data_IF_617993342634
#
_entry.id   IF_617993342634
#
_cell.length_a   1.000
_cell.length_b   1.000
_cell.length_c   1.000
_cell.angle_alpha   90.00
_cell.angle_beta   90.00
_cell.angle_gamma   90.00
#
_symmetry.space_group_name_H-M   'P 1'
#
loop_
_entity.id
_entity.type
_entity.pdbx_description
1 polymer ?
#
# COMPACT_ATOMS: atom_id res chain seq x y z
N UNK A 1 -4.57 2.51 3.63
CA UNK A 1 -4.78 1.65 4.70
C UNK A 1 -5.37 2.37 5.97
N UNK A 2 -5.36 1.60 6.88
CA UNK A 2 -6.31 2.02 8.33
C UNK A 2 -5.36 2.91 9.40
N UNK A 3 -5.59 3.04 10.44
CA UNK A 3 -4.89 4.05 10.90
C UNK A 3 -3.70 3.67 12.17
N UNK A 4 -3.95 2.28 12.04
CA UNK A 4 -2.60 2.02 12.86
C UNK A 4 -1.69 1.16 12.25
N UNK A 5 -0.79 0.59 12.43
CA UNK A 5 0.13 -1.03 12.40
C UNK A 5 -0.11 -2.18 12.85
N UNK A 6 -0.09 -1.99 13.91
CA UNK A 6 0.29 -2.89 15.22
C UNK A 6 -0.26 -2.65 16.43
N UNK A 7 -0.35 -3.58 17.24
CA UNK A 7 -1.50 -3.69 18.20
C UNK A 7 -2.81 -3.30 18.07
N UNK A 8 -3.69 -2.89 19.53
CA UNK A 8 -4.71 -2.69 19.88
C UNK A 8 -5.04 -1.00 20.34
N UNK A 9 -5.65 -0.46 19.95
CA UNK A 9 -6.10 0.76 20.30
C UNK A 9 -6.81 0.72 21.52
N UNK A 10 -7.87 0.16 21.64
CA UNK A 10 -8.67 -0.28 23.08
C UNK A 10 -8.79 -1.92 23.38
N UNK A 11 -9.24 -1.52 24.56
CA UNK A 11 -9.64 -3.57 25.27
C UNK A 11 -11.09 -3.89 24.33
N UNK A 12 -11.77 -3.07 23.92
CA UNK A 12 -13.04 -3.60 22.76
C UNK A 12 -12.37 -3.64 21.56
N UNK A 13 -11.62 -3.53 20.68
CA UNK A 13 -11.09 -3.48 19.79
C UNK A 13 -10.93 -5.23 19.39
N UNK A 14 -11.58 -5.20 18.25
CA UNK A 14 -11.46 -7.09 17.94
C UNK A 14 -10.56 -7.45 16.90
N UNK A 15 -9.82 -6.54 16.37
CA UNK A 15 -8.65 -7.00 15.66
C UNK A 15 -7.81 -5.54 15.80
N UNK A 16 -6.64 -6.46 16.11
CA UNK A 16 -4.63 -5.36 15.68
C UNK A 16 -4.76 -4.99 14.35
N UNK A 17 -3.87 -3.42 14.51
CA UNK A 17 -2.91 -3.26 13.24
C UNK A 17 -3.36 -4.35 12.41
N UNK A 18 -3.34 -3.46 11.39
CA UNK A 18 -2.81 -4.15 9.77
C UNK A 18 -1.45 -5.41 9.44
N UNK A 19 -0.67 -4.60 10.13
CA UNK A 19 0.80 -5.11 10.10
C UNK A 19 0.90 -5.94 11.21
N UNK A 20 0.31 -6.50 12.29
CA UNK A 20 0.64 -6.94 13.45
C UNK A 20 1.25 -7.93 13.82
N UNK A 21 1.44 -9.08 12.16
CA UNK A 21 2.44 -10.40 12.18
C UNK A 21 3.87 -9.48 11.94
N UNK A 22 3.74 -8.54 11.58
CA UNK A 22 5.77 -8.39 11.62
C UNK A 22 6.09 -7.16 12.54
N UNK A 23 5.18 -6.61 13.01
CA UNK A 23 5.43 -5.58 14.05
C UNK A 23 5.19 -6.20 15.41
N UNK A 24 5.99 -5.90 16.47
CA UNK A 24 5.54 -5.58 18.36
C UNK A 24 6.64 -6.73 18.71
N UNK A 25 6.69 -6.96 19.97
CA UNK A 25 7.79 -7.01 21.23
C UNK A 25 8.14 -8.94 20.83
N UNK A 26 9.36 -8.94 20.17
CA UNK A 26 10.36 -10.26 19.39
C UNK A 26 9.31 -10.90 18.31
N UNK A 27 8.49 -9.57 17.25
CA UNK A 27 8.67 -10.02 16.06
C UNK A 27 9.27 -9.55 14.79
N UNK A 28 9.37 -9.69 13.75
CA UNK A 28 10.63 -9.19 13.29
C UNK A 28 10.76 -7.75 12.99
N UNK A 29 9.65 -6.66 13.39
CA UNK A 29 10.15 -5.85 13.60
C UNK A 29 9.77 -5.58 14.87
N UNK A 30 10.99 -5.95 15.85
CA UNK A 30 10.83 -5.88 17.45
C UNK A 30 10.48 -4.55 18.02
N UNK A 31 9.59 -4.17 18.41
CA UNK A 31 9.18 -3.20 19.15
C UNK A 31 10.20 -2.92 21.00
N UNK A 32 10.69 -3.98 21.07
CA UNK A 32 11.84 -4.11 22.13
C UNK A 32 13.11 -3.48 22.04
N UNK A 33 13.13 -3.12 20.63
CA UNK A 33 14.86 -2.78 20.07
C UNK A 33 14.29 -1.82 19.21
N UNK A 34 13.37 -1.46 18.60
CA UNK A 34 13.10 -0.44 17.81
C UNK A 34 11.84 0.59 18.14
N UNK A 35 12.32 1.84 17.91
CA UNK A 35 11.25 2.98 17.90
C UNK A 35 10.47 2.82 16.79
N UNK A 36 9.26 2.65 16.70
CA UNK A 36 8.85 2.20 15.43
C UNK A 36 7.55 3.29 15.33
N UNK A 37 7.53 4.21 14.00
CA UNK A 37 6.80 4.76 13.88
C UNK A 37 5.95 4.59 12.23
N UNK A 38 4.41 4.81 11.99
CA UNK A 38 3.91 4.19 11.10
C UNK A 38 2.58 5.59 11.14
N UNK A 39 3.59 6.60 9.95
CA UNK A 39 2.44 7.68 9.95
C UNK A 39 1.54 7.21 8.71
N UNK A 40 0.42 8.14 8.66
CA UNK A 40 -0.47 8.03 7.83
C UNK A 40 -0.40 8.83 6.62
N UNK A 41 -0.68 8.82 5.19
CA UNK A 41 -0.26 9.51 4.11
C UNK A 41 -1.06 10.45 4.46
N UNK A 42 -0.30 11.64 4.07
CA UNK A 42 -0.91 13.25 3.65
C UNK A 42 -1.99 12.61 2.42
N UNK A 43 -3.19 13.13 2.26
CA UNK A 43 -4.17 12.92 1.73
C UNK A 43 -5.13 11.79 1.78
N UNK A 44 -4.74 11.00 3.05
CA UNK A 44 -5.76 9.69 3.50
C UNK A 44 -6.63 10.45 4.00
N UNK A 45 -7.64 9.23 4.97
CA UNK A 45 -8.50 9.37 5.20
C UNK A 45 -8.62 8.90 7.02
N UNK A 46 -7.75 8.57 7.63
CA UNK A 46 -7.25 8.57 9.32
C UNK A 46 -6.60 8.37 9.74
N UNK A 47 -6.37 10.01 9.68
CA UNK A 47 -5.19 11.40 11.00
C UNK A 47 -4.78 12.00 10.36
N UNK A 48 -4.00 11.62 8.95
CA UNK A 48 -3.58 12.95 8.20
C UNK A 48 -4.84 13.67 8.07
N UNK A 49 -4.27 14.87 7.15
CA UNK A 49 -4.88 16.06 6.37
C UNK A 49 -5.44 15.39 5.09
N UNK A 50 -6.70 15.23 4.46
CA UNK A 50 -6.67 14.63 3.28
C UNK A 50 -7.94 15.05 2.59
N UNK A 51 -8.73 14.81 1.66
CA UNK A 51 -9.79 15.29 1.18
C UNK A 51 -11.17 15.53 1.93
N UNK A 52 -11.41 14.24 2.59
CA UNK A 52 -12.37 14.93 3.75
C UNK A 52 -12.32 15.76 5.06
N UNK A 53 -10.95 16.15 4.84
CA UNK A 53 -10.26 17.38 6.21
C UNK A 53 -11.17 18.53 5.63
N UNK A 54 -11.47 19.46 6.52
CA UNK A 54 -12.01 21.12 6.56
C UNK A 54 -11.11 21.84 6.26
N UNK A 55 -11.40 22.80 5.26
CA UNK A 55 -10.32 23.65 4.44
C UNK A 55 -10.96 25.00 5.12
N UNK A 56 -9.74 25.31 6.13
CA UNK A 56 -9.98 26.46 7.02
C UNK A 56 -10.31 27.45 6.23
N UNK A 57 -10.24 27.52 5.14
CA UNK A 57 -10.39 29.13 4.36
C UNK A 57 -11.84 29.02 3.86
N UNK A 58 -12.76 28.15 3.60
CA UNK A 58 -13.85 27.73 3.25
C UNK A 58 -14.82 27.49 4.41
N UNK A 59 -14.25 26.71 5.00
CA UNK A 59 -15.41 25.88 6.29
C UNK A 59 -15.94 24.49 5.70
N UNK A 60 -15.54 24.44 4.74
CA UNK A 60 -15.91 23.24 4.52
C UNK A 60 -15.33 21.88 3.93
N UNK A 61 -15.73 20.80 3.71
CA UNK A 61 -14.44 19.55 3.04
C UNK A 61 -13.60 19.99 2.04
N UNK A 62 -12.48 19.93 1.66
CA UNK A 62 -11.94 20.31 0.43
C UNK A 62 -12.36 19.60 -0.42
N UNK A 63 -12.90 18.34 -0.66
CA UNK A 63 -13.33 17.28 -1.72
C UNK A 63 -12.47 17.24 -2.51
N UNK A 64 -13.16 17.05 -3.67
CA UNK A 64 -11.93 17.72 -4.94
C UNK A 64 -11.04 18.32 -5.49
N UNK A 65 -11.31 19.80 -4.35
CA UNK A 65 -10.10 20.58 -4.14
C UNK A 65 -8.72 20.37 -3.11
N UNK A 66 -9.23 19.43 -2.85
CA UNK A 66 -7.24 19.14 -2.38
C UNK A 66 -6.74 18.58 -3.10
N UNK A 67 -5.41 19.01 -2.95
CA UNK A 67 -3.90 19.48 -3.98
C UNK A 67 -3.78 17.62 -4.54
N UNK A 68 -3.30 17.42 -5.81
CA UNK A 68 -2.54 16.44 -5.78
C UNK A 68 -1.34 15.89 -4.84
N UNK A 69 -1.13 15.20 -4.48
CA UNK A 69 -0.11 14.63 -3.63
C UNK A 69 1.01 13.50 -4.32
N UNK A 70 1.85 13.45 -4.21
CA UNK A 70 2.45 12.62 -5.17
C UNK A 70 3.44 11.52 -3.92
N UNK A 71 3.92 10.19 -4.51
CA UNK A 71 5.07 9.73 -3.69
C UNK A 71 6.22 10.54 -2.68
N UNK A 72 6.76 11.67 -3.92
CA UNK A 72 7.75 12.57 -3.44
C UNK A 72 7.05 13.08 -2.01
N UNK A 73 6.44 13.91 -2.07
CA UNK A 73 5.34 14.78 -1.33
C UNK A 73 5.09 13.90 -0.31
N UNK A 74 4.48 12.71 0.00
CA UNK A 74 4.90 11.88 0.98
C UNK A 74 6.14 11.66 1.91
N UNK A 75 7.28 11.60 1.31
CA UNK A 75 8.84 11.22 1.83
C UNK A 75 9.08 13.00 2.25
N UNK A 76 8.65 14.10 1.93
CA UNK A 76 8.77 14.74 2.34
C UNK A 76 7.78 15.38 3.87
N UNK A 77 7.25 14.79 3.23
CA UNK A 77 6.00 14.98 4.57
C UNK A 77 6.58 14.31 5.83
N UNK A 78 6.48 12.70 6.00
CA UNK A 78 7.44 11.92 6.48
C UNK A 78 8.77 12.47 7.20
N UNK A 79 9.67 12.97 6.14
CA UNK A 79 10.61 13.51 6.70
C UNK A 79 10.56 14.92 8.01
N UNK A 80 9.59 15.80 7.55
CA UNK A 80 8.73 16.68 8.73
C UNK A 80 8.76 16.29 10.13
N UNK A 81 8.06 15.38 9.90
CA UNK A 81 7.34 14.45 10.83
C UNK A 81 8.53 13.89 11.95
N UNK A 82 9.86 13.04 11.32
CA UNK A 82 10.90 13.10 11.70
C UNK A 82 12.18 14.01 12.28
N UNK A 83 11.89 15.12 11.82
CA UNK A 83 12.37 16.26 11.88
C UNK A 83 11.62 16.68 13.68
N UNK A 84 10.43 16.64 13.84
CA UNK A 84 9.43 17.00 14.66
C UNK A 84 9.51 16.07 15.93
N UNK A 85 10.59 14.99 15.74
CA UNK A 85 10.28 13.75 16.27
C UNK A 85 11.61 14.08 16.89
N UNK A 86 12.86 14.61 16.04
CA UNK A 86 13.98 14.70 16.80
C UNK A 86 14.49 13.73 16.26
N UNK A 87 14.25 13.19 15.14
CA UNK A 87 15.14 11.51 14.42
C UNK A 87 16.06 12.38 13.24
N UNK A 88 17.52 12.45 13.63
CA UNK A 88 18.14 12.78 12.45
C UNK A 88 18.14 11.42 11.53
N UNK A 89 18.34 10.79 11.76
CA UNK A 89 18.34 9.31 10.71
C UNK A 89 17.40 8.07 11.07
N UNK A 90 17.12 7.48 10.22
CA UNK A 90 16.53 6.19 10.55
C UNK A 90 17.18 5.22 10.74
N UNK A 91 17.06 3.84 11.41
CA UNK A 91 17.95 2.80 11.48
C UNK A 91 17.18 1.85 10.00
N UNK A 92 15.84 2.08 9.86
CA UNK A 92 15.41 1.69 8.67
C UNK A 92 13.81 2.06 8.53
N UNK A 93 13.70 2.29 7.05
CA UNK A 93 12.41 2.81 6.88
C UNK A 93 12.10 1.16 5.97
N UNK A 94 10.63 0.77 6.28
CA UNK A 94 10.54 -0.20 5.85
C UNK A 94 8.68 -0.11 5.35
N UNK A 95 8.57 -0.90 4.19
CA UNK A 95 7.25 -0.68 3.08
C UNK A 95 6.90 -1.71 2.18
N UNK A 96 6.03 -2.09 2.29
CA UNK A 96 5.24 -3.41 1.16
C UNK A 96 4.28 -2.09 0.35
N UNK A 97 4.59 -2.63 -0.81
CA UNK A 97 3.61 -2.40 -2.07
C UNK A 97 3.87 -1.17 -2.35
N UNK A 98 2.86 -0.15 -2.08
CA UNK A 98 3.00 1.52 -2.06
C UNK A 98 3.62 2.30 -0.72
N UNK A 99 4.00 1.26 0.16
CA UNK A 99 4.99 1.56 1.14
C UNK A 99 6.40 1.71 0.81
N UNK A 100 6.75 0.32 -0.33
CA UNK A 100 7.58 0.09 -0.54
C UNK A 100 8.38 0.75 -1.84
N UNK A 101 7.28 1.63 -2.41
CA UNK A 101 7.59 2.76 -3.66
C UNK A 101 7.97 3.74 -2.61
N UNK A 102 7.73 4.32 -1.91
CA UNK A 102 7.93 4.97 -0.73
C UNK A 102 9.50 5.07 -0.29
N UNK A 103 9.69 3.76 0.46
CA UNK A 103 11.12 3.30 1.03
C UNK A 103 12.11 3.63 -0.29
N UNK A 104 11.78 3.42 -1.44
CA UNK A 104 12.75 3.83 -2.75
C UNK A 104 12.96 4.90 -3.13
N UNK A 105 11.80 5.74 -2.87
CA UNK A 105 11.79 7.70 -3.15
C UNK A 105 13.09 7.96 -1.86
N UNK A 106 12.60 7.22 -0.49
CA UNK A 106 13.11 7.71 0.43
C UNK A 106 14.74 7.63 0.37
N UNK A 107 15.18 6.67 -0.28
CA UNK A 107 16.66 6.25 -0.26
C UNK A 107 17.34 7.09 -1.74
N UNK A 108 16.29 7.93 -2.51
CA UNK A 108 16.41 8.40 -3.49
C UNK A 108 16.98 9.67 -2.63
N UNK A 109 15.98 10.32 -2.58
CA UNK A 109 15.89 12.03 -2.16
C UNK A 109 16.16 12.40 -0.92
N UNK A 110 16.13 11.19 -0.38
CA UNK A 110 16.96 11.62 1.65
C UNK A 110 18.34 10.42 2.03
N UNK A 111 18.97 10.50 1.14
CA UNK A 111 19.84 9.20 1.45
C UNK A 111 20.86 8.89 2.36
N UNK A 112 20.70 10.38 3.17
CA UNK A 112 21.46 10.44 4.43
C UNK A 112 20.77 10.25 5.73
N UNK A 113 19.05 10.26 5.61
CA UNK A 113 18.14 10.19 6.40
C UNK A 113 18.06 8.56 6.96
N UNK A 114 18.72 7.66 6.45
CA UNK A 114 18.29 6.46 6.30
C UNK A 114 19.44 5.34 6.51
N UNK A 115 19.77 4.47 7.22
CA UNK A 115 20.75 3.11 7.16
C UNK A 115 20.19 2.54 6.39
N UNK A 116 18.88 1.63 6.44
CA UNK A 116 18.58 0.41 5.45
C UNK A 116 17.28 0.45 5.03
N UNK A 117 17.14 0.37 3.81
CA UNK A 117 16.01 0.56 2.86
C UNK A 117 15.59 -1.15 2.88
N UNK A 118 14.17 -0.63 3.43
CA UNK A 118 13.40 -2.29 3.37
C UNK A 118 12.23 -2.26 1.95
N UNK A 119 12.12 -3.44 1.22
CA UNK A 119 11.47 -3.13 0.15
C UNK A 119 10.55 -4.00 -0.27
N UNK A 120 9.26 -3.98 0.21
CA UNK A 120 8.85 -5.51 -0.07
C UNK A 120 7.64 -5.20 -0.67
N UNK A 121 7.05 -6.51 -1.74
CA UNK A 121 6.17 -6.69 -3.16
C UNK A 121 6.48 -5.13 -3.48
N UNK A 122 7.28 -4.69 -3.72
CA UNK A 122 7.18 -3.11 -4.69
C UNK A 122 7.85 -3.29 -5.97
N UNK A 123 7.49 -2.11 -7.12
CA UNK A 123 8.11 -2.10 -8.13
C UNK A 123 8.06 -0.60 -8.41
N UNK A 124 9.33 -0.44 -9.42
CA UNK A 124 10.04 0.80 -9.60
C UNK A 124 8.95 2.38 -10.44
N UNK A 125 7.91 1.54 -10.98
CA UNK A 125 6.75 2.35 -11.45
C UNK A 125 5.50 1.04 -12.01
N UNK A 126 4.53 1.69 -12.05
CA UNK A 126 3.54 0.99 -12.62
C UNK A 126 3.42 0.58 -13.75
N UNK A 127 3.10 -0.80 -14.26
CA UNK A 127 2.44 -1.21 -15.50
C UNK A 127 1.59 -0.71 -16.36
N UNK A 128 1.13 -0.60 -17.60
CA UNK A 128 0.18 -0.32 -18.14
C UNK A 128 -0.82 -0.84 -17.57
N UNK A 129 -1.14 -2.34 -16.93
CA UNK A 129 -2.40 -2.82 -16.48
C UNK A 129 -2.43 -2.55 -15.21
N UNK A 130 -1.14 -2.14 -14.42
CA UNK A 130 -1.70 -1.36 -12.96
C UNK A 130 -2.49 -0.39 -13.31
N UNK A 131 -2.47 0.19 -13.98
CA UNK A 131 -2.83 2.18 -14.36
C UNK A 131 -3.73 1.87 -14.83
N UNK A 132 -3.92 0.71 -16.00
CA UNK A 132 -5.74 0.30 -15.79
C UNK A 132 -6.49 -0.01 -15.15
N UNK A 133 -6.10 -0.75 -14.42
CA UNK A 133 -6.98 -1.42 -13.06
C UNK A 133 -7.52 -0.03 -12.52
N UNK A 134 -6.60 0.58 -11.91
CA UNK A 134 -6.71 2.37 -11.15
C UNK A 134 -8.11 3.01 -12.40
N UNK A 135 -7.87 3.46 -13.64
CA UNK A 135 -8.77 4.05 -14.52
C UNK A 135 -10.11 2.91 -14.29
N UNK A 136 -10.06 1.94 -13.98
CA UNK A 136 -11.37 1.34 -13.92
C UNK A 136 -11.99 1.87 -12.99
N UNK A 137 -11.22 1.68 -11.65
CA UNK A 137 -11.71 1.58 -10.69
C UNK A 137 -11.89 3.25 -10.22
N UNK A 138 -11.22 4.16 -10.34
CA UNK A 138 -11.61 5.61 -10.68
C UNK A 138 -13.08 5.99 -11.60
N UNK A 139 -13.08 4.96 -12.76
CA UNK A 139 -14.57 5.39 -13.95
C UNK A 139 -15.66 4.94 -12.79
N UNK A 140 -15.55 3.92 -12.12
CA UNK A 140 -16.51 3.27 -11.23
C UNK A 140 -17.21 4.16 -10.23
N UNK A 141 -16.04 4.88 -9.61
CA UNK A 141 -15.87 6.06 -8.45
C UNK A 141 -16.99 7.58 -9.12
N UNK A 142 -15.78 7.76 -10.08
CA UNK A 142 -16.34 9.67 -10.96
C UNK A 142 -17.70 8.81 -11.29
N UNK A 143 -18.30 7.83 -11.75
CA UNK A 143 -19.68 7.79 -13.06
C UNK A 143 -20.62 7.52 -11.82
N UNK A 144 -20.56 7.15 -10.39
CA UNK A 144 -21.92 7.32 -9.75
C UNK A 144 -22.63 8.47 -8.98
N UNK A 145 -24.20 7.97 -9.25
CA UNK A 145 -24.70 9.47 -9.37
C UNK A 145 -24.42 9.95 -8.17
N UNK A 146 -24.15 9.63 -6.90
CA UNK A 146 -23.85 10.07 -5.44
C UNK A 146 -22.16 10.58 -5.58
N UNK A 147 -21.49 10.76 -6.37
CA UNK A 147 -20.05 11.25 -6.40
C UNK A 147 -20.35 13.13 -6.72
N UNK A 148 -21.11 13.46 -7.26
CA UNK A 148 -21.30 14.44 -7.05
C UNK A 148 -19.86 15.98 -7.72
N UNK A 149 -19.54 15.33 -8.69
CA UNK A 149 -17.66 16.04 -9.53
C UNK A 149 -16.83 15.65 -8.26
N UNK A 150 -17.09 14.83 -6.98
CA UNK A 150 -15.84 14.85 -5.93
C UNK A 150 -16.72 15.71 -4.39
N UNK A 151 -17.65 16.56 -4.54
CA UNK A 151 -17.99 17.61 -3.54
C UNK A 151 -19.37 16.56 -2.79
N UNK A 152 -19.56 15.14 -2.78
CA UNK A 152 -20.02 14.31 -2.07
C UNK A 152 -20.72 14.90 -0.78
N UNK A 153 -19.28 14.92 -0.31
CA UNK A 153 -19.46 15.47 1.41
C UNK A 153 -20.44 16.93 1.95
N UNK A 154 -20.28 18.07 0.93
CA UNK A 154 -21.13 18.72 0.65
C UNK A 154 -22.34 18.80 0.95
N UNK A 155 -22.82 17.70 0.33
CA UNK A 155 -24.65 16.98 -0.09
C UNK A 155 -24.57 15.75 0.66
N UNK A 156 -24.09 15.71 1.83
CA UNK A 156 -24.49 14.85 2.70
C UNK A 156 -24.46 13.06 1.97
N UNK A 157 -23.68 12.99 0.77
CA UNK A 157 -23.86 11.96 0.06
C UNK A 157 -22.57 11.16 0.28
N UNK A 158 -22.56 9.97 -0.42
CA UNK A 158 -21.27 8.74 -0.39
C UNK A 158 -21.72 8.20 -1.57
N UNK A 159 -20.69 8.17 -2.97
CA UNK A 159 -20.56 7.32 -4.30
C UNK A 159 -20.05 5.87 -3.63
N UNK A 160 -21.55 4.84 -2.85
CA UNK A 160 -20.88 3.81 -2.18
C UNK A 160 -20.57 3.04 -3.53
N UNK A 161 -21.86 2.77 -4.29
CA UNK A 161 -21.61 1.67 -5.59
C UNK A 161 -20.35 2.05 -5.88
N UNK A 162 -19.76 3.30 -6.65
CA UNK A 162 -18.42 3.40 -7.31
C UNK A 162 -17.61 2.76 -6.55
N UNK A 163 -17.00 3.44 -4.85
CA UNK A 163 -16.11 2.67 -4.27
C UNK A 163 -16.11 1.32 -3.88
N UNK A 164 -17.79 0.50 -3.84
CA UNK A 164 -17.35 -0.65 -3.63
C UNK A 164 -17.07 -1.52 -5.05
N UNK A 165 -17.02 -1.01 -6.01
CA UNK A 165 -16.99 -1.71 -7.18
C UNK A 165 -15.38 -1.12 -7.32
N UNK A 166 -14.60 -0.32 -6.86
CA UNK A 166 -13.53 -0.30 -6.97
C UNK A 166 -12.80 -0.88 -6.24
N UNK A 167 -13.23 -0.99 -5.00
CA UNK A 167 -12.43 -2.26 -3.70
C UNK A 167 -12.88 -3.74 -4.31
N UNK A 168 -14.06 -4.28 -4.91
CA UNK A 168 -14.27 -5.31 -5.47
C UNK A 168 -12.48 -5.95 -6.38
N UNK A 169 -12.79 -4.79 -7.40
CA UNK A 169 -11.52 -4.66 -8.44
C UNK A 169 -10.68 -5.30 -7.80
N UNK A 170 -10.23 -4.10 -6.56
CA UNK A 170 -9.22 -4.40 -5.90
C UNK A 170 -8.45 -5.85 -5.12
N UNK A 171 -9.29 -6.21 -4.65
CA UNK A 171 -9.60 -7.73 -4.06
C UNK A 171 -9.15 -8.70 -5.43
N UNK A 172 -9.70 -8.68 -6.38
CA UNK A 172 -9.19 -9.47 -7.39
C UNK A 172 -8.00 -9.20 -7.97
N UNK A 173 -7.23 -7.98 -7.77
CA UNK A 173 -5.73 -8.01 -8.14
C UNK A 173 -5.04 -8.40 -6.90
N UNK A 174 -5.42 -8.48 -5.68
CA UNK A 174 -4.53 -8.88 -4.60
C UNK A 174 -4.33 -10.44 -4.31
N UNK A 175 -5.21 -10.91 -4.92
CA UNK A 175 -5.28 -12.56 -4.39
C UNK A 175 -4.93 -13.04 -5.79
N UNK A 176 -4.12 -14.28 -5.75
CA UNK A 176 -3.71 -15.36 -6.62
C UNK A 176 -5.15 -16.04 -7.23
N UNK A 177 -4.79 -16.57 -8.93
CA UNK A 177 -5.68 -17.30 -9.06
C UNK A 177 -5.80 -18.86 -7.90
N UNK A 178 -4.76 -19.27 -7.47
CA UNK A 178 -4.57 -20.19 -6.83
C UNK A 178 -4.95 -20.41 -5.63
N UNK A 179 -4.79 -19.00 -5.01
CA UNK A 179 -5.78 -18.46 -3.77
C UNK A 179 -7.15 -18.45 -3.87
N UNK A 180 -7.54 -17.83 -5.04
CA UNK A 180 -9.00 -17.44 -5.40
C UNK A 180 -9.87 -18.74 -5.27
N UNK A 181 -8.85 -20.08 -6.32
CA UNK A 181 -9.51 -21.77 -6.78
C UNK A 181 -9.93 -22.46 -4.89
N UNK A 182 -8.20 -21.84 -4.49
CA UNK A 182 -8.60 -22.72 -3.00
C UNK A 182 -9.40 -22.55 -2.11
N UNK A 183 -9.77 -21.34 -2.09
CA UNK A 183 -10.51 -20.60 -1.14
C UNK A 183 -12.21 -20.68 -1.39
N UNK A 184 -12.81 -20.49 -3.09
CA UNK A 184 -13.99 -20.24 -3.38
C UNK A 184 -14.27 -21.49 -4.63
N UNK A 185 -13.65 -21.76 -5.03
CA UNK A 185 -13.50 -22.91 -6.37
C UNK A 185 -14.58 -22.47 -7.23
N UNK A 186 -15.63 -23.29 -7.35
CA UNK A 186 -16.44 -22.87 -8.32
C UNK A 186 -17.91 -23.21 -7.49
N UNK A 187 -17.23 -22.85 -5.85
CA UNK A 187 -18.66 -23.04 -5.37
C UNK A 187 -19.96 -22.66 -5.20
N UNK A 188 -20.85 -22.94 -4.75
CA UNK A 188 -22.55 -22.64 -4.85
C UNK A 188 -22.71 -22.07 -3.35
N UNK A 189 -23.20 -20.86 -3.21
CA UNK A 189 -24.09 -20.78 -1.89
C UNK A 189 -25.33 -21.85 -1.45
N UNK A 190 -25.68 -22.15 -2.35
CA UNK A 190 -26.99 -22.79 -2.79
C UNK A 190 -26.45 -24.08 -3.68
N UNK A 191 -27.27 -25.23 -3.22
CA UNK A 191 -26.23 -26.19 -4.08
C UNK A 191 -26.95 -26.57 -5.46
N UNK A 192 -26.98 -25.79 -6.26
CA UNK A 192 -28.10 -25.46 -7.46
C UNK A 192 -28.30 -24.01 -7.58
N UNK A 193 -28.11 -24.11 -9.08
CA UNK A 193 -28.04 -22.97 -9.39
C UNK A 193 -29.70 -22.02 -9.62
N UNK A 194 -29.77 -21.32 -9.75
CA UNK A 194 -31.31 -20.51 -9.58
C UNK A 194 -31.30 -19.67 -11.36
N UNK A 195 -30.52 -19.76 -11.77
CA UNK A 195 -30.46 -18.99 -13.30
C UNK A 195 -30.95 -17.42 -13.50
N UNK A 196 -30.39 -16.61 -12.48
CA UNK A 196 -30.74 -15.36 -12.14
C UNK A 196 -29.42 -14.08 -11.88
N UNK A 197 -30.21 -13.09 -11.68
CA UNK A 197 -28.65 -12.01 -11.46
C UNK A 197 -28.13 -11.60 -10.20
N UNK A 198 -28.80 -12.69 -9.32
CA UNK A 198 -28.48 -12.75 -7.73
C UNK A 198 -26.93 -13.29 -7.58
N UNK A 199 -26.61 -13.12 -6.47
CA UNK A 199 -25.52 -14.30 -5.99
C UNK A 199 -25.33 -15.37 -5.70
N UNK A 200 -25.09 -16.46 -6.84
CA UNK A 200 -24.97 -17.83 -7.12
C UNK A 200 -24.10 -18.18 -6.50
N UNK A 201 -22.74 -17.83 -6.67
CA UNK A 201 -21.38 -18.22 -6.56
C UNK A 201 -20.56 -17.67 -4.85
N UNK A 202 -20.05 -18.38 -3.77
CA UNK A 202 -19.23 -18.01 -2.72
C UNK A 202 -18.40 -16.23 -3.48
N UNK A 203 -17.39 -16.72 -4.09
CA UNK A 203 -16.66 -15.48 -4.41
C UNK A 203 -17.12 -13.96 -5.18
N UNK A 204 -18.93 -14.64 -5.98
CA UNK A 204 -19.20 -13.46 -5.74
C UNK A 204 -20.02 -12.60 -3.90
N UNK A 205 -20.26 -13.92 -3.42
CA UNK A 205 -20.85 -13.25 -1.97
C UNK A 205 -19.13 -12.63 -1.46
N UNK A 206 -18.50 -13.03 -1.64
CA UNK A 206 -17.19 -12.31 -1.05
C UNK A 206 -16.27 -11.22 -1.45
N UNK A 207 -17.14 -11.09 -2.75
CA UNK A 207 -16.37 -9.73 -3.46
C UNK A 207 -17.53 -8.39 -2.79
N UNK A 208 -18.75 -8.99 -2.69
CA UNK A 208 -19.77 -7.94 -2.50
C UNK A 208 -19.47 -7.50 -0.91
N UNK A 209 -19.54 -9.06 -0.01
CA UNK A 209 -18.97 -8.18 1.37
C UNK A 209 -17.63 -7.36 1.24
N UNK A 210 -16.86 -7.68 0.73
CA UNK A 210 -15.56 -6.54 0.65
C UNK A 210 -15.86 -5.39 0.39
N UNK A 211 -16.47 -5.03 -0.38
CA UNK A 211 -16.62 -3.63 -0.97
C UNK A 211 -17.80 -2.95 -0.13
N UNK A 212 -18.85 -3.65 0.07
CA UNK A 212 -20.10 -2.84 1.10
C UNK A 212 -19.25 -2.83 2.39
N UNK A 213 -17.88 -3.34 3.11
CA UNK A 213 -17.62 -3.18 4.44
C UNK A 213 -16.10 -2.05 3.90
N UNK A 214 -15.70 -1.62 2.85
CA UNK A 214 -14.64 -1.23 2.70
C UNK A 214 -15.34 0.23 2.62
N UNK A 215 -16.56 0.75 2.21
CA UNK A 215 -17.59 2.03 2.12
C UNK A 215 -17.29 2.81 3.09
N UNK A 216 -17.73 2.18 4.75
CA UNK A 216 -18.03 2.82 5.20
C UNK A 216 -16.97 3.57 6.23
N UNK A 217 -15.59 3.18 5.58
CA UNK A 217 -14.63 3.43 6.06
C UNK A 217 -12.90 3.76 5.13
N UNK A 218 -13.69 3.92 4.44
CA UNK A 218 -12.72 5.10 3.38
C UNK A 218 -13.40 5.70 2.37
N UNK A 219 -12.93 7.13 2.52
CA UNK A 219 -13.05 8.15 1.74
C UNK A 219 -12.53 7.99 0.08
N UNK A 220 -13.63 8.30 -1.01
CA UNK A 220 -13.65 8.08 -2.32
C UNK A 220 -12.79 8.91 -3.00
N UNK A 221 -12.63 10.10 -2.61
CA UNK A 221 -11.56 11.08 -3.02
C UNK A 221 -10.10 11.03 -2.61
N UNK A 222 -10.09 9.93 -1.35
CA UNK A 222 -8.91 9.57 -0.78
C UNK A 222 -8.25 8.28 -1.83
N UNK A 223 -9.37 7.87 -2.56
CA UNK A 223 -8.65 6.74 -2.97
C UNK A 223 -8.40 7.09 -4.88
N UNK A 224 -8.85 8.34 -5.60
CA UNK A 224 -8.67 8.70 -6.60
C UNK A 224 -7.23 8.99 -6.29
N UNK A 225 -7.09 10.05 -5.31
CA UNK A 225 -5.86 10.35 -4.96
C UNK A 225 -4.66 9.80 -4.97
N UNK A 226 -4.64 8.47 -3.88
CA UNK A 226 -3.81 7.40 -4.29
C UNK A 226 -3.41 6.57 -5.16
N UNK A 227 -4.92 6.22 -6.01
CA UNK A 227 -4.33 5.79 -7.23
C UNK A 227 -3.66 6.42 -8.05
N UNK A 228 -4.00 8.02 -8.50
CA UNK A 228 -3.07 9.05 -9.02
C UNK A 228 -1.84 8.60 -8.78
N UNK A 229 -1.44 9.25 -7.23
CA UNK A 229 -0.20 8.85 -6.87
C UNK A 229 0.99 7.81 -7.12
N UNK A 230 -0.05 6.52 -7.28
CA UNK A 230 0.92 5.48 -7.60
C UNK A 230 1.00 5.44 -9.25
N UNK A 231 -0.37 5.94 -10.20
CA UNK A 231 0.11 6.07 -11.06
C UNK A 231 1.38 7.26 -11.72
N UNK A 232 1.75 8.09 -11.19
CA UNK A 232 2.60 9.00 -11.05
C UNK A 232 3.90 8.96 -10.58
N UNK A 233 4.20 7.68 -10.26
CA UNK A 233 5.34 6.99 -9.33
C UNK A 233 6.37 6.72 -10.50
N UNK A 234 7.25 7.43 -10.78
CA UNK A 234 8.37 6.87 -11.61
C UNK A 234 9.93 7.82 -11.24
N UNK A 235 10.38 7.07 -10.27
CA UNK A 235 11.65 7.97 -9.59
C UNK A 235 12.79 7.60 -10.82
N UNK A 236 12.75 7.38 -12.02
CA UNK A 236 13.64 7.04 -12.95
C UNK A 236 12.90 8.30 -13.83
N UNK A 237 12.33 9.03 -14.26
CA UNK A 237 12.15 10.33 -14.79
C UNK A 237 12.79 10.96 -14.52
N UNK A 238 13.50 11.69 -13.27
CA UNK A 238 14.10 12.93 -12.92
C UNK A 238 15.73 12.61 -13.33
N UNK A 239 16.17 11.45 -13.58
CA UNK A 239 17.38 11.04 -14.39
C UNK A 239 17.20 10.28 -15.42
N UNK A 240 16.95 10.78 -16.52
CA UNK A 240 16.57 10.44 -17.72
C UNK A 240 16.36 8.72 -18.19
N UNK A 241 15.16 8.86 -17.50
CA UNK A 241 14.94 7.30 -17.55
C UNK A 241 15.64 6.04 -17.25
N UNK A 242 16.62 6.68 -16.20
CA UNK A 242 18.10 5.49 -15.67
C UNK A 242 17.44 5.42 -14.32
N UNK A 243 16.72 4.06 -13.97
CA UNK A 243 16.88 3.57 -12.50
C UNK A 243 18.23 4.04 -11.86
N UNK A 244 18.86 3.28 -12.63
CA UNK A 244 20.54 2.80 -12.33
C UNK A 244 20.78 4.62 -11.54
N UNK A 245 20.73 5.56 -12.49
CA UNK A 245 21.09 6.63 -12.04
C UNK A 245 20.74 7.42 -10.54
N UNK A 246 19.44 7.29 -10.96
CA UNK A 246 18.27 7.59 -9.86
C UNK A 246 19.27 6.93 -8.52
N UNK A 247 19.08 5.19 -8.60
CA UNK A 247 19.41 4.67 -7.00
C UNK A 247 20.82 5.21 -6.25
N UNK A 248 21.67 5.47 -7.40
CA UNK A 248 23.29 5.49 -7.33
C UNK A 248 23.41 6.44 -6.17
N UNK A 249 22.19 7.92 -6.05
CA UNK A 249 22.32 8.50 -4.80
C UNK A 249 22.10 7.94 -3.37
N UNK A 250 21.62 6.56 -3.53
CA UNK A 250 21.22 5.83 -2.12
C UNK A 250 22.57 5.45 -1.57
N UNK A 251 22.40 5.51 0.28
CA UNK A 251 23.50 5.75 0.35
C UNK A 251 23.01 4.27 1.77
N UNK A 252 22.08 3.98 1.82
CA UNK A 252 21.17 2.65 2.39
C UNK A 252 21.85 1.28 1.80
N UNK A 253 21.88 0.12 2.87
CA UNK A 253 21.87 -0.85 2.43
C UNK A 253 20.26 -1.60 2.07
N UNK A 254 20.11 -2.21 1.08
CA UNK A 254 19.33 -2.81 1.09
C UNK A 254 18.29 -3.99 1.29
N UNK A 255 17.17 -4.46 1.37
CA UNK A 255 16.59 -5.55 1.17
C UNK A 255 15.05 -5.19 0.66
N UNK A 256 15.16 -6.42 -0.58
CA UNK A 256 14.22 -6.23 -1.41
C UNK A 256 13.58 -7.65 -0.90
N UNK A 257 12.29 -8.03 -0.75
CA UNK A 257 11.19 -9.48 -0.73
C UNK A 257 10.17 -9.23 -2.19
N UNK A 258 9.98 -10.28 -2.39
CA UNK A 258 8.50 -10.16 -3.69
C UNK A 258 8.43 -11.55 -3.31
N UNK A 259 7.01 -11.98 -3.78
CA UNK A 259 5.99 -13.43 -4.00
C UNK A 259 6.16 -13.83 -4.96
N UNK A 260 6.39 -14.91 -5.48
CA UNK A 260 6.59 -15.88 -6.34
C UNK A 260 4.91 -15.88 -7.19
N UNK A 261 3.75 -15.58 -6.38
CA UNK A 261 2.25 -15.80 -6.32
C UNK A 261 1.65 -14.16 -7.19
N UNK A 262 2.77 -12.81 -6.97
CA UNK A 262 2.12 -11.50 -6.73
C UNK A 262 2.02 -11.26 -8.41
N UNK A 263 0.78 -11.42 -9.19
CA UNK A 263 0.86 -10.59 -10.30
C UNK A 263 0.20 -9.73 -10.55
N UNK A 264 0.41 -8.29 -9.19
CA UNK A 264 0.42 -7.45 -9.03
C UNK A 264 1.54 -6.30 -9.49
N UNK A 265 2.71 -7.10 -8.58
CA UNK A 265 3.76 -6.19 -8.51
C UNK A 265 4.60 -7.69 -8.33
N UNK A 266 4.76 -8.25 -9.58
CA UNK A 266 5.30 -9.53 -9.94
C UNK A 266 7.21 -9.64 -9.60
N UNK A 267 7.55 -10.66 -9.48
CA UNK A 267 8.99 -10.65 -8.72
C UNK A 267 9.65 -9.83 -9.53
N UNK A 268 9.51 -10.08 -11.16
CA UNK A 268 10.45 -9.25 -12.20
C UNK A 268 10.13 -8.16 -11.95
N UNK A 269 9.00 -7.39 -11.07
CA UNK A 269 9.05 -5.79 -11.00
C UNK A 269 9.81 -5.33 -9.83
N UNK A 270 10.10 -6.58 -8.61
CA UNK A 270 11.45 -6.24 -7.90
C UNK A 270 12.52 -6.70 -7.98
N UNK A 271 13.07 -7.06 -8.84
CA UNK A 271 14.22 -7.54 -9.88
C UNK A 271 14.42 -6.50 -10.87
N UNK A 272 14.12 -5.52 -11.12
CA UNK A 272 14.20 -4.02 -11.97
C UNK A 272 14.69 -3.79 -10.72
N UNK A 273 14.37 -3.37 -9.17
CA UNK A 273 15.14 -2.46 -8.20
C UNK A 273 16.51 -3.44 -8.02
N UNK A 274 16.59 -4.58 -8.24
CA UNK A 274 17.89 -5.02 -7.78
C UNK A 274 18.71 -4.98 -8.78
N UNK A 275 18.51 -4.77 -9.82
CA UNK A 275 19.23 -4.55 -11.57
C UNK A 275 19.93 -3.56 -11.08
N UNK A 276 18.85 -2.48 -10.51
CA UNK A 276 19.16 -0.83 -10.53
C UNK A 276 20.53 -0.73 -9.61
N UNK A 277 20.21 -1.31 -8.61
CA UNK A 277 21.01 -1.13 -7.07
C UNK A 277 22.33 -2.12 -7.38
N UNK A 278 22.41 -2.86 -8.09
CA UNK A 278 23.47 -3.90 -8.32
C UNK A 278 24.14 -3.01 -9.05
N UNK A 279 23.70 -2.77 -10.37
CA UNK A 279 24.33 -1.64 -11.57
C UNK A 279 25.19 -0.17 -10.68
N UNK A 280 24.33 -0.02 -9.96
CA UNK A 280 24.83 1.30 -9.00
C UNK A 280 25.92 0.38 -7.61
N UNK A 281 26.34 -0.30 -7.61
CA UNK A 281 26.90 -0.96 -6.85
C UNK A 281 26.64 -0.65 -5.83
N UNK A 282 25.19 -0.61 -5.31
CA UNK A 282 24.75 -0.67 -3.71
C UNK A 282 24.66 -2.23 -2.98
N UNK A 283 24.75 -2.38 -1.47
CA UNK A 283 24.46 -3.05 -1.06
C UNK A 283 23.38 -3.61 -1.02
N UNK A 284 23.06 -4.88 -0.97
CA UNK A 284 21.52 -5.46 -1.97
C UNK A 284 21.16 -6.79 -1.38
N UNK A 285 20.08 -7.14 -0.24
CA UNK A 285 19.73 -8.58 -0.03
C UNK A 285 18.65 -8.52 -0.44
N UNK A 286 18.08 -9.72 -1.55
CA UNK A 286 17.17 -10.00 -2.26
C UNK A 286 16.64 -11.48 -2.23
N UNK A 287 15.23 -11.68 -1.86
CA UNK A 287 14.38 -12.79 -1.75
C UNK A 287 13.47 -12.87 -2.00
N UNK A 288 13.01 -14.20 -3.45
CA UNK A 288 11.79 -14.32 -3.65
C UNK A 288 11.55 -15.93 -2.67
N UNK A 289 10.25 -15.11 -2.30
CA UNK A 289 9.54 -15.81 -1.34
C UNK A 289 8.61 -17.15 -2.27
N UNK A 290 8.77 -17.83 -2.15
CA UNK A 290 7.22 -19.13 -2.49
C UNK A 290 5.99 -18.77 -1.56
N UNK A 291 4.84 -18.67 -1.98
CA UNK A 291 3.49 -18.54 -1.94
C UNK A 291 2.38 -18.70 -2.48
N UNK A 292 1.45 -18.39 -2.22
CA UNK A 292 -0.46 -18.52 -3.37
C UNK A 292 -0.52 -17.76 -3.40
N UNK A 293 -0.66 -16.81 -1.87
CA UNK A 293 -1.35 -15.76 -1.41
C UNK A 293 -1.77 -14.18 -2.09
N UNK A 294 -0.75 -14.51 -3.25
CA UNK A 294 -0.79 -13.16 -4.41
C UNK A 294 0.08 -11.62 -3.36
N UNK A 295 -0.67 -10.90 -4.01
CA UNK A 295 0.22 -9.43 -3.62
C UNK A 295 0.04 -9.04 -1.93
N UNK A 296 -0.46 -9.57 -1.47
CA UNK A 296 -1.52 -9.20 0.12
C UNK A 296 -0.26 -9.99 0.82
N UNK A 297 0.30 -11.26 0.09
CA UNK A 297 1.37 -12.06 1.18
C UNK A 297 1.81 -11.28 1.92
N UNK A 298 2.46 -9.57 2.59
CA UNK A 298 3.81 -9.64 2.55
C UNK A 298 2.79 -9.10 3.79
N UNK A 299 1.43 -9.17 4.14
CA UNK A 299 0.63 -8.85 5.75
C UNK A 299 0.19 -9.80 6.39
N UNK A 300 0.90 -11.11 5.69
CA UNK A 300 0.11 -12.26 5.91
C UNK A 300 1.21 -13.01 7.18
N UNK A 301 1.08 -13.89 7.82
CA UNK A 301 1.75 -14.87 8.88
C UNK A 301 2.10 -16.01 7.42
N UNK A 302 3.22 -15.74 7.06
CA UNK A 302 4.20 -16.50 6.01
C UNK A 302 5.42 -16.42 6.93
N UNK A 303 5.61 -17.74 7.59
CA UNK A 303 6.77 -18.29 8.45
C UNK A 303 8.21 -18.26 8.16
N UNK A 304 8.92 -18.48 6.43
CA UNK A 304 9.56 -17.94 5.50
C UNK A 304 9.77 -16.70 5.77
N UNK A 305 9.12 -15.90 5.45
CA UNK A 305 9.34 -14.26 4.88
C UNK A 305 9.60 -13.64 6.09
N UNK A 306 8.60 -14.14 6.96
CA UNK A 306 8.92 -13.13 8.47
C UNK A 306 10.30 -13.43 9.38
N UNK A 307 10.66 -14.60 9.11
CA UNK A 307 12.56 -15.28 9.79
C UNK A 307 12.99 -14.51 8.85
N UNK A 308 13.09 -14.40 7.63
CA UNK A 308 14.06 -13.34 6.45
C UNK A 308 14.22 -12.20 7.41
N UNK A 309 13.14 -11.70 7.39
CA UNK A 309 13.06 -10.20 7.66
C UNK A 309 13.48 -9.92 9.28
N UNK A 310 12.99 -10.64 9.98
CA UNK A 310 13.35 -10.65 11.49
C UNK A 310 15.21 -10.44 11.56
N UNK A 311 15.52 -11.91 10.44
CA UNK A 311 16.82 -11.80 10.73
C UNK A 311 17.47 -10.80 10.14
N UNK A 312 17.03 -9.99 8.93
CA UNK A 312 17.33 -8.89 8.55
C UNK A 312 17.81 -7.89 9.51
N UNK A 313 16.58 -7.30 10.29
CA UNK A 313 16.09 -6.08 11.37
C UNK A 313 16.93 -6.31 12.90
N UNK A 314 17.30 -8.06 12.86
CA UNK A 314 17.84 -8.16 14.02
C UNK A 314 19.66 -7.62 13.62
N UNK A 315 20.36 -8.32 12.59
CA UNK A 315 21.51 -7.44 12.01
C UNK A 315 21.58 -5.87 12.17
N UNK A 316 20.57 -5.09 11.84
CA UNK A 316 20.96 -3.56 12.39
C UNK A 316 20.58 -3.49 13.46
N UNK A 317 19.81 -3.58 14.56
CA UNK A 317 19.75 -3.41 15.65
C UNK A 317 21.04 -3.86 16.56
N UNK A 318 22.14 -4.56 16.02
CA UNK A 318 23.74 -4.22 16.41
C UNK A 318 24.41 -3.51 16.23
#
# INVERSE_FOLDING_TARGET
>A
GDHHAAGYHSQDEKKPGWWDTAIGPGKAIDTNKFFVVCPNNLGGCKGSTGPASINKATGEPYGRDFPLVTVKDWVQSQAQLADALHIQQWAAVVGGSLGGMQVLQWAIDLPERLRHAVIIAAAPKLSAQNIAFNEVARQAIMTDPDYMEGFYLKHGKIPRRGLMLARMLGHITYLSDDLMRDKFGRDLRVKKFNYNYDVEFQVESYLRYQGQSFVDRFDANTYLLMTKALDYFDPASDYEDDLGKAVSRAQADFFVASFTSDWRFSPERSREIVKALMKAKKNVSYFEIEGTQGHDAFLLDIPRYLLLLKSYMNRISM
#
